data_IF_271174734909
#
_entry.id   IF_271174734909
#
_cell.length_a   1.000
_cell.length_b   1.000
_cell.length_c   1.000
_cell.angle_alpha   90.00
_cell.angle_beta   90.00
_cell.angle_gamma   90.00
#
_symmetry.space_group_name_H-M   'P 1'
#
loop_
_entity.id
_entity.type
_entity.pdbx_description
1 polymer ?
#
# COMPACT_ATOMS: atom_id res chain seq x y z
N UNK A 1 -0.41 7.08 -31.86
CA UNK A 1 -0.59 7.66 -32.99
C UNK A 1 -0.41 6.94 -34.08
N UNK A 2 -1.70 6.70 -35.58
CA UNK A 2 -2.16 5.99 -36.34
C UNK A 2 -0.92 6.25 -37.91
N UNK A 3 -1.50 7.22 -37.72
CA UNK A 3 -0.62 8.40 -39.00
C UNK A 3 0.45 9.34 -38.97
N UNK A 4 1.32 9.60 -39.96
CA UNK A 4 2.09 10.45 -39.02
C UNK A 4 3.00 11.01 -40.88
N UNK A 5 2.77 12.33 -41.02
CA UNK A 5 3.27 13.02 -42.44
C UNK A 5 4.65 11.97 -42.84
N UNK A 6 5.46 12.27 -42.15
CA UNK A 6 6.43 11.70 -42.24
C UNK A 6 6.96 9.84 -42.71
N UNK A 7 5.99 9.53 -42.47
CA UNK A 7 5.60 8.08 -43.54
C UNK A 7 4.77 8.05 -44.62
N UNK A 8 5.08 9.34 -45.14
CA UNK A 8 3.93 9.46 -46.19
C UNK A 8 2.25 9.58 -46.44
N UNK A 9 1.85 10.20 -45.18
CA UNK A 9 0.44 10.37 -44.70
C UNK A 9 0.04 11.91 -45.06
N UNK A 10 -0.83 12.09 -45.56
CA UNK A 10 -1.30 13.41 -45.19
C UNK A 10 -1.46 14.35 -44.37
N UNK A 11 -1.85 13.95 -42.86
CA UNK A 11 -1.85 14.28 -41.84
C UNK A 11 -1.97 13.73 -40.83
N UNK A 12 -1.77 14.20 -39.72
CA UNK A 12 -1.15 13.44 -38.60
C UNK A 12 -2.92 12.67 -37.85
N UNK A 13 -3.21 11.77 -37.40
CA UNK A 13 -4.42 11.04 -37.32
C UNK A 13 -4.02 9.78 -35.99
N UNK A 14 -5.07 10.01 -34.77
CA UNK A 14 -4.58 8.85 -33.92
C UNK A 14 -6.40 8.62 -33.92
N UNK A 15 -6.24 7.21 -33.09
CA UNK A 15 -7.48 6.59 -32.44
C UNK A 15 -8.46 6.88 -30.99
N UNK A 16 -9.29 7.16 -30.47
CA UNK A 16 -9.33 7.20 -28.83
C UNK A 16 -9.87 5.74 -28.68
N UNK A 17 -8.95 5.57 -27.88
CA UNK A 17 -8.53 4.31 -26.92
C UNK A 17 -9.04 4.17 -25.84
N UNK A 18 -9.33 5.17 -25.23
CA UNK A 18 -9.74 5.16 -23.69
C UNK A 18 -10.87 6.88 -23.24
N UNK A 19 -11.58 6.70 -23.01
CA UNK A 19 -12.54 7.82 -21.88
C UNK A 19 -12.07 8.12 -20.92
N UNK A 20 -11.73 9.44 -20.43
CA UNK A 20 -10.54 9.32 -19.48
C UNK A 20 -11.60 10.00 -18.28
N UNK A 21 -11.81 11.43 -18.44
CA UNK A 21 -12.67 12.06 -17.97
C UNK A 21 -13.89 13.44 -18.85
N UNK A 22 -14.58 14.27 -18.08
CA UNK A 22 -14.28 15.47 -18.62
C UNK A 22 -14.14 16.56 -18.22
N UNK A 23 -14.43 17.95 -19.25
CA UNK A 23 -12.72 18.58 -18.59
C UNK A 23 -13.38 19.48 -17.52
N UNK A 24 -14.85 19.26 -17.09
CA UNK A 24 -15.46 20.07 -15.67
C UNK A 24 -15.21 19.26 -14.26
N UNK A 25 -15.12 18.28 -14.62
CA UNK A 25 -14.25 17.10 -13.58
C UNK A 25 -13.43 17.57 -12.35
N UNK A 26 -13.63 17.83 -11.09
CA UNK A 26 -12.23 18.60 -10.81
C UNK A 26 -11.21 17.69 -10.16
N UNK A 27 -11.38 16.28 -10.23
CA UNK A 27 -10.25 15.38 -10.39
C UNK A 27 -9.49 14.97 -11.54
N UNK A 28 -9.80 15.72 -12.57
CA UNK A 28 -9.45 15.67 -14.30
C UNK A 28 -7.57 15.56 -13.71
N UNK A 29 -7.22 16.33 -13.23
CA UNK A 29 -5.34 16.19 -13.00
C UNK A 29 -5.03 14.72 -12.83
N UNK A 30 -5.43 14.21 -11.64
CA UNK A 30 -5.40 13.08 -11.24
C UNK A 30 -5.61 11.93 -12.10
N UNK A 31 -6.95 12.57 -13.13
CA UNK A 31 -6.84 11.17 -14.07
C UNK A 31 -6.38 10.88 -15.30
N UNK A 32 -6.19 12.19 -15.64
CA UNK A 32 -5.40 12.40 -16.73
C UNK A 32 -3.68 11.48 -16.43
N UNK A 33 -3.60 12.40 -15.37
CA UNK A 33 -2.09 11.62 -14.89
C UNK A 33 -1.80 10.24 -14.97
N UNK A 34 -3.26 9.49 -14.49
CA UNK A 34 -3.02 8.21 -13.89
C UNK A 34 -2.85 7.44 -15.25
N UNK A 35 -4.08 8.05 -16.17
CA UNK A 35 -4.50 7.63 -17.21
C UNK A 35 -2.61 7.92 -18.59
N UNK A 36 -2.20 8.46 -18.60
CA UNK A 36 -1.18 9.12 -19.34
C UNK A 36 0.15 8.35 -18.78
N UNK A 37 0.37 7.62 -17.84
CA UNK A 37 1.46 6.89 -17.13
C UNK A 37 0.99 5.24 -17.02
N UNK A 38 -0.48 4.75 -17.37
CA UNK A 38 -0.75 4.11 -17.54
C UNK A 38 -1.33 3.02 -16.02
N UNK A 39 -1.27 3.88 -15.10
CA UNK A 39 -1.16 3.39 -13.36
C UNK A 39 -2.97 3.56 -13.02
N UNK A 40 -3.07 1.94 -12.43
CA UNK A 40 -4.15 1.85 -11.84
C UNK A 40 -4.81 3.26 -10.84
N UNK A 41 -6.34 3.01 -11.30
CA UNK A 41 -7.60 4.47 -10.81
C UNK A 41 -8.01 3.63 -9.67
N UNK A 42 -8.18 2.58 -9.53
CA UNK A 42 -8.57 1.87 -8.02
C UNK A 42 -8.09 1.13 -7.68
N UNK A 43 -8.41 0.41 -6.03
CA UNK A 43 -7.40 -0.34 -5.24
C UNK A 43 -8.27 -1.66 -5.83
N UNK A 44 -7.14 -3.24 -5.54
CA UNK A 44 -7.70 -4.34 -6.04
C UNK A 44 -9.01 -4.39 -5.00
N UNK A 45 -9.30 -5.29 -5.95
CA UNK A 45 -10.14 -6.12 -5.47
C UNK A 45 -10.18 -6.92 -3.82
N UNK A 46 -10.82 -6.67 -2.94
CA UNK A 46 -10.12 -8.20 -2.50
C UNK A 46 -11.37 -8.85 -1.41
N UNK A 47 -10.64 -9.98 -1.55
CA UNK A 47 -10.94 -11.67 -1.42
C UNK A 47 -10.61 -11.46 0.02
N UNK A 48 -11.72 -12.19 1.22
CA UNK A 48 -11.28 -12.17 2.66
C UNK A 48 -10.01 -13.04 2.50
N UNK A 49 -9.51 -12.55 3.32
CA UNK A 49 -7.70 -12.95 3.34
C UNK A 49 -7.53 -13.65 4.96
N UNK A 50 -7.18 -14.80 4.90
CA UNK A 50 -7.01 -15.75 6.54
C UNK A 50 -5.50 -15.16 7.02
N UNK A 51 -5.34 -15.27 7.86
CA UNK A 51 -3.80 -15.41 8.10
C UNK A 51 -3.73 -17.65 7.72
N UNK A 52 -2.33 -17.25 7.27
CA UNK A 52 -1.18 -18.78 7.32
C UNK A 52 -0.99 -19.03 8.31
N UNK A 53 -0.85 -19.96 8.38
CA UNK A 53 -0.30 -20.35 9.05
C UNK A 53 1.18 -20.68 8.84
N UNK A 54 1.91 -20.28 9.52
CA UNK A 54 3.37 -20.15 8.86
C UNK A 54 4.31 -21.11 10.00
N UNK A 55 5.72 -21.92 9.50
CA UNK A 55 6.40 -21.97 10.54
C UNK A 55 7.38 -20.92 11.66
N UNK A 56 7.26 -19.70 11.58
CA UNK A 56 7.64 -18.76 11.97
C UNK A 56 6.88 -18.94 13.58
N UNK A 57 7.86 -19.28 14.67
CA UNK A 57 7.23 -19.09 15.89
C UNK A 57 7.49 -17.29 16.42
N UNK A 58 6.36 -17.06 16.86
CA UNK A 58 6.17 -15.80 17.22
C UNK A 58 6.11 -15.48 18.48
N UNK A 59 7.13 -14.21 18.70
CA UNK A 59 7.17 -14.38 20.00
C UNK A 59 6.00 -13.32 20.91
N UNK A 60 5.47 -13.30 21.97
CA UNK A 60 4.47 -12.51 22.59
C UNK A 60 4.83 -11.25 23.50
N UNK A 61 4.64 -10.51 22.01
CA UNK A 61 5.70 -9.11 22.82
C UNK A 61 4.42 -7.58 23.52
N UNK A 62 2.97 -8.75 23.20
CA UNK A 62 1.79 -7.26 23.68
C UNK A 62 1.82 -6.92 25.08
N UNK A 63 3.18 -7.32 25.87
CA UNK A 63 3.54 -6.41 27.28
C UNK A 63 4.01 -5.67 27.05
N UNK A 64 4.52 -5.15 25.47
CA UNK A 64 5.36 -4.13 25.53
C UNK A 64 4.72 -2.60 25.14
N UNK A 65 5.22 -1.83 25.53
CA UNK A 65 4.05 -0.06 24.94
C UNK A 65 4.87 -0.01 23.86
N UNK A 66 4.61 -0.69 22.67
CA UNK A 66 4.44 -0.03 21.46
C UNK A 66 3.80 1.10 21.05
N UNK A 67 4.72 2.32 20.01
CA UNK A 67 3.71 3.20 19.80
C UNK A 67 4.06 3.43 18.12
N UNK A 68 3.29 4.30 17.75
CA UNK A 68 3.55 4.58 15.96
C UNK A 68 3.45 6.09 15.81
N UNK A 69 4.03 6.53 15.31
CA UNK A 69 4.33 7.95 15.06
C UNK A 69 4.03 8.63 13.77
N UNK A 70 2.83 8.66 13.21
CA UNK A 70 2.26 9.34 11.90
C UNK A 70 1.68 10.51 11.42
N UNK A 71 0.99 10.61 10.70
CA UNK A 71 0.44 11.79 10.24
C UNK A 71 -1.16 11.44 10.41
N UNK A 72 -1.52 12.67 11.29
CA UNK A 72 -2.89 12.19 11.42
C UNK A 72 -4.26 11.20 10.90
N UNK A 73 -3.47 11.49 9.34
CA UNK A 73 -4.53 10.89 8.19
C UNK A 73 -3.87 10.06 7.73
N UNK A 74 -2.97 9.04 8.23
CA UNK A 74 -2.38 8.08 8.45
C UNK A 74 -3.27 7.07 8.58
N UNK A 75 -3.82 5.72 7.94
CA UNK A 75 -4.70 4.92 7.76
C UNK A 75 -3.70 3.31 7.92
N UNK A 76 -2.44 3.23 7.73
CA UNK A 76 -1.43 2.24 7.16
C UNK A 76 -0.32 2.30 8.08
N UNK A 77 0.13 2.43 9.09
CA UNK A 77 1.22 1.96 9.80
C UNK A 77 1.28 1.30 9.54
N UNK A 78 3.17 1.33 8.92
CA UNK A 78 3.61 -0.30 8.52
C UNK A 78 4.73 -0.40 10.04
N UNK A 79 5.09 0.23 11.03
CA UNK A 79 6.24 0.41 11.94
C UNK A 79 5.36 0.36 13.02
N UNK A 80 6.05 0.15 14.58
CA UNK A 80 5.67 0.56 15.52
C UNK A 80 7.11 0.31 16.23
N UNK A 81 7.82 1.26 17.19
CA UNK A 81 8.63 1.47 18.24
C UNK A 81 8.10 1.35 19.67
N UNK A 82 9.61 0.52 20.15
CA UNK A 82 9.36 0.47 21.48
C UNK A 82 10.79 0.85 22.14
N UNK A 83 11.63 1.69 22.98
CA UNK A 83 12.52 2.00 23.45
C UNK A 83 12.28 1.80 25.04
N UNK A 84 13.43 1.18 25.39
CA UNK A 84 13.62 0.85 27.16
C UNK A 84 15.16 1.05 27.76
N UNK A 85 15.31 1.78 28.56
CA UNK A 85 16.81 2.06 29.25
C UNK A 85 17.42 1.20 29.96
N UNK A 86 18.27 0.57 29.32
CA UNK A 86 19.12 -0.75 30.00
C UNK A 86 20.11 -0.10 31.37
N UNK A 87 19.86 1.12 31.58
CA UNK A 87 20.59 1.33 32.93
C UNK A 87 21.78 1.62 32.96
N UNK A 88 22.63 1.03 32.12
CA UNK A 88 23.98 0.84 31.87
C UNK A 88 24.53 2.42 30.52
N UNK A 89 23.61 3.20 30.78
CA UNK A 89 23.83 4.25 29.60
C UNK A 89 23.28 4.21 28.24
N UNK A 90 23.11 3.24 28.08
CA UNK A 90 22.97 2.09 26.54
C UNK A 90 21.37 2.39 26.65
N UNK A 91 20.69 2.15 25.27
CA UNK A 91 18.91 2.35 25.07
C UNK A 91 18.84 0.84 23.97
N UNK A 92 17.39 0.63 24.14
CA UNK A 92 17.86 -0.87 23.19
C UNK A 92 16.31 -0.47 22.94
N UNK A 93 16.21 -0.46 21.55
CA UNK A 93 15.07 -0.18 20.55
C UNK A 93 14.73 -1.17 19.71
N UNK A 94 13.44 -1.35 20.11
CA UNK A 94 12.65 -2.69 19.49
C UNK A 94 12.17 -2.14 18.31
N UNK A 95 12.11 -2.48 17.16
CA UNK A 95 11.12 -2.00 16.15
C UNK A 95 10.27 -3.23 15.47
N UNK A 96 9.31 -3.18 15.48
CA UNK A 96 8.08 -4.21 15.02
C UNK A 96 7.47 -3.31 13.80
N UNK A 97 7.77 -4.33 12.53
CA UNK A 97 7.15 -3.82 11.07
C UNK A 97 6.04 -4.99 10.64
N UNK A 98 5.53 -4.37 10.28
CA UNK A 98 3.72 -4.92 9.61
C UNK A 98 4.35 -6.20 9.21
N UNK A 99 3.74 -7.18 8.75
CA UNK A 99 3.73 -8.59 8.80
C UNK A 99 2.54 -8.97 7.34
N UNK A 100 2.65 -8.27 6.24
CA UNK A 100 1.81 -8.58 5.11
C UNK A 100 1.92 -9.86 4.96
N UNK A 101 3.02 -10.60 4.67
CA UNK A 101 3.41 -12.01 4.23
C UNK A 101 2.83 -12.95 4.74
N UNK A 102 2.30 -12.80 5.78
CA UNK A 102 1.24 -13.81 6.76
C UNK A 102 0.12 -13.87 6.18
N UNK A 103 -0.78 -12.82 5.25
CA UNK A 103 -1.94 -12.29 4.35
C UNK A 103 -1.69 -12.75 2.97
N UNK A 104 -0.51 -12.87 2.42
CA UNK A 104 -0.66 -12.86 0.94
C UNK A 104 0.35 -13.74 0.79
N UNK A 105 -0.23 -15.03 0.18
CA UNK A 105 0.60 -15.87 -0.13
C UNK A 105 1.07 -15.50 -1.35
N UNK A 106 2.85 -16.14 -1.61
CA UNK A 106 3.48 -15.72 -3.03
C UNK A 106 3.07 -16.85 -3.77
N UNK A 107 2.52 -15.94 -5.19
CA UNK A 107 2.24 -16.47 -6.39
C UNK A 107 0.56 -16.55 -6.06
N UNK A 108 0.11 -15.85 -5.02
CA UNK A 108 -1.52 -15.51 -5.30
C UNK A 108 -1.65 -14.36 -6.10
N UNK A 109 -3.08 -14.23 -6.83
CA UNK A 109 -3.60 -13.16 -7.57
C UNK A 109 -3.11 -11.79 -6.42
N UNK A 110 -3.13 -11.83 -5.58
CA UNK A 110 -3.04 -10.34 -4.75
C UNK A 110 -1.29 -10.13 -4.49
N UNK A 111 -0.62 -11.13 -4.40
CA UNK A 111 0.72 -10.78 -5.02
C UNK A 111 1.24 -10.76 -6.29
N UNK A 112 0.85 -11.51 -7.26
CA UNK A 112 0.72 -10.69 -8.97
C UNK A 112 0.40 -9.58 -8.80
N UNK A 113 -0.79 -9.14 -8.32
CA UNK A 113 -1.20 -7.17 -8.49
C UNK A 113 -0.07 -6.98 -7.53
N UNK A 114 0.27 -6.56 -6.38
CA UNK A 114 1.17 -6.06 -5.72
C UNK A 114 2.86 -6.37 -6.29
N UNK A 115 3.22 -7.37 -7.18
CA UNK A 115 4.00 -7.17 -7.76
C UNK A 115 3.97 -6.73 -9.48
N UNK A 116 3.13 -6.40 -9.67
CA UNK A 116 3.15 -5.43 -10.59
C UNK A 116 2.74 -3.68 -10.39
N UNK A 117 1.94 -3.73 -9.26
CA UNK A 117 1.93 -2.12 -8.69
C UNK A 117 3.39 -1.43 -8.32
N UNK A 118 4.04 -2.85 -7.56
CA UNK A 118 5.47 -2.51 -7.06
C UNK A 118 5.11 -1.38 -5.84
N UNK A 119 4.39 -0.23 -5.99
CA UNK A 119 4.43 0.83 -5.01
C UNK A 119 3.25 1.18 -4.90
N UNK A 120 2.87 1.91 -3.29
CA UNK A 120 1.58 2.94 -3.37
C UNK A 120 1.14 4.37 -3.83
N UNK A 121 0.79 4.52 -4.96
CA UNK A 121 0.98 5.40 -5.71
C UNK A 121 0.34 6.70 -4.89
N UNK A 122 0.68 7.82 -4.02
CA UNK A 122 -0.13 8.26 -3.20
C UNK A 122 -0.23 9.89 -4.08
N UNK A 123 -1.24 10.27 -4.15
CA UNK A 123 -1.84 11.73 -4.44
C UNK A 123 -2.16 12.06 -3.60
N UNK A 124 -1.83 13.94 -3.90
CA UNK A 124 -2.25 14.67 -2.78
C UNK A 124 -3.68 15.11 -2.91
N UNK A 125 -4.95 14.54 -3.52
CA UNK A 125 -6.02 14.39 -3.07
C UNK A 125 -6.14 13.33 -3.14
N UNK A 126 -6.73 12.64 -1.81
CA UNK A 126 -6.58 10.54 -1.49
C UNK A 126 -7.38 9.96 -2.09
N UNK A 127 -7.14 9.84 -3.01
CA UNK A 127 -7.90 9.28 -4.20
C UNK A 127 -7.71 7.84 -4.55
N UNK A 128 -5.74 7.29 -4.24
CA UNK A 128 -5.82 5.89 -4.06
C UNK A 128 -4.80 4.89 -3.58
N UNK A 129 -5.84 4.84 -2.16
CA UNK A 129 -4.98 3.90 -1.47
C UNK A 129 -5.03 2.72 -2.03
N UNK A 130 -3.95 2.09 -2.62
CA UNK A 130 -3.87 0.71 -2.64
C UNK A 130 -4.29 -0.16 -1.71
N UNK A 131 -4.12 -0.06 -0.57
CA UNK A 131 -3.76 -0.64 0.75
C UNK A 131 -5.18 -0.04 1.63
N UNK A 132 -6.22 0.09 0.87
CA UNK A 132 -7.46 0.26 1.81
C UNK A 132 -8.07 -0.58 2.15
N UNK A 133 -8.12 -1.76 1.89
CA UNK A 133 -8.79 -3.26 2.08
C UNK A 133 -7.92 -4.29 3.43
N UNK A 134 -6.55 -4.18 3.00
CA UNK A 134 -5.75 -5.01 3.59
C UNK A 134 -5.74 -4.06 5.21
N UNK A 135 -5.02 -2.58 4.96
CA UNK A 135 -4.58 -1.46 5.52
C UNK A 135 -5.46 -1.53 7.31
N UNK A 136 -6.69 -0.99 6.58
CA UNK A 136 -7.62 -0.72 8.06
C UNK A 136 -8.39 -1.31 8.60
N UNK A 137 -8.05 -2.48 8.63
CA UNK A 137 -9.01 -3.47 9.43
C UNK A 137 -8.25 -4.76 9.74
N UNK A 138 -7.09 -4.90 9.17
CA UNK A 138 -6.64 -6.09 9.34
C UNK A 138 -5.32 -5.69 10.11
N UNK A 139 -4.34 -4.14 9.49
CA UNK A 139 -3.04 -4.23 9.80
C UNK A 139 -3.30 -3.19 11.11
N UNK A 140 -4.00 -1.87 10.61
CA UNK A 140 -4.11 -0.91 11.60
C UNK A 140 -5.15 -1.50 13.00
N UNK A 141 -5.58 -2.36 12.68
CA UNK A 141 -6.89 -2.84 14.17
C UNK A 141 -5.84 -3.26 14.85
N UNK A 142 -4.44 -3.61 14.74
CA UNK A 142 -3.13 -4.06 15.51
C UNK A 142 -3.11 -3.12 16.32
N UNK A 143 -3.31 -1.95 15.99
CA UNK A 143 -2.87 -0.34 16.65
C UNK A 143 -3.65 -0.22 17.59
N UNK A 144 -5.42 -0.70 17.73
CA UNK A 144 -6.24 -0.26 18.55
C UNK A 144 -6.23 -1.47 19.70
N UNK A 145 -5.82 -2.80 19.00
CA UNK A 145 -5.74 -4.08 19.88
C UNK A 145 -4.34 -4.77 20.58
N UNK A 146 -4.02 -4.44 21.22
CA UNK A 146 -2.75 -4.90 22.31
C UNK A 146 -1.59 -5.53 20.85
N UNK A 147 -1.08 -4.70 20.28
CA UNK A 147 -0.68 -5.04 18.77
C UNK A 147 1.07 -6.24 18.77
N UNK A 148 0.85 -7.24 19.16
CA UNK A 148 2.06 -7.88 19.00
C UNK A 148 2.13 -9.16 18.61
N UNK A 149 1.34 -9.21 17.80
CA UNK A 149 0.56 -10.94 17.13
C UNK A 149 1.00 -10.44 15.39
N UNK A 150 0.81 -9.56 15.06
CA UNK A 150 0.94 -9.23 13.56
C UNK A 150 2.01 -8.52 13.19
N UNK A 151 3.10 -8.53 14.44
CA UNK A 151 4.56 -8.04 14.01
C UNK A 151 5.49 -8.81 13.82
N UNK A 152 6.52 -8.95 13.17
CA UNK A 152 7.40 -9.94 13.38
C UNK A 152 8.36 -9.16 13.86
N UNK A 153 8.98 -9.94 15.60
CA UNK A 153 9.79 -9.22 15.94
C UNK A 153 11.22 -9.70 15.98
N UNK A 154 12.25 -9.18 15.50
CA UNK A 154 13.39 -9.64 15.21
C UNK A 154 14.42 -9.74 15.83
#
# INVERSE_FOLDING_TARGET
MRRHPLKGDRTFNADLTQFITDGEDHFAPWWVTLARHNLEKEAPDMVAISEQETALVREDLTALDFVTIDSASTEDMDDALHVQDNGDGSLLLTIAIADPTAYVEQGSNLDEIARKRAFTTTCRASIFRCCRAICPTTCARCARMNAARCWLAA
#
